data_IF_103785926576
#
_entry.id   IF_103785926576
#
_cell.length_a   1.000
_cell.length_b   1.000
_cell.length_c   1.000
_cell.angle_alpha   90.00
_cell.angle_beta   90.00
_cell.angle_gamma   90.00
#
_symmetry.space_group_name_H-M   'P 1'
#
loop_
_entity.id
_entity.type
_entity.pdbx_description
1 polymer ?
#
# COMPACT_ATOMS: atom_id res chain seq x y z
N UNK A 1 -53.19 -50.49 6.74
CA UNK A 1 -52.07 -51.11 5.45
C UNK A 1 -51.87 -49.33 4.55
N UNK A 2 -53.26 -49.36 4.50
CA UNK A 2 -52.81 -47.83 3.95
C UNK A 2 -51.95 -46.76 4.50
N UNK A 3 -52.17 -46.64 6.13
CA UNK A 3 -50.85 -45.94 6.97
C UNK A 3 -49.57 -46.35 6.58
N UNK A 4 -49.43 -47.46 6.56
CA UNK A 4 -47.61 -48.14 6.19
C UNK A 4 -46.91 -47.59 4.74
N UNK A 5 -48.31 -47.76 3.78
CA UNK A 5 -47.46 -47.88 2.48
C UNK A 5 -47.24 -45.98 2.56
N UNK A 6 -48.51 -45.10 2.93
CA UNK A 6 -47.61 -43.64 3.12
C UNK A 6 -46.38 -43.13 3.80
N UNK A 7 -45.60 -43.94 4.97
CA UNK A 7 -44.74 -43.26 5.59
C UNK A 7 -43.70 -44.49 5.14
N UNK A 8 -43.99 -45.73 3.94
CA UNK A 8 -42.26 -46.08 3.62
C UNK A 8 -42.62 -44.80 2.20
N UNK A 9 -43.46 -44.34 1.97
CA UNK A 9 -43.68 -43.11 0.35
C UNK A 9 -42.66 -41.98 0.88
N UNK A 10 -42.94 -41.60 2.43
CA UNK A 10 -42.66 -40.61 3.01
C UNK A 10 -41.09 -40.28 3.13
N UNK A 11 -40.69 -41.70 3.79
CA UNK A 11 -39.21 -41.58 4.14
C UNK A 11 -38.20 -42.44 2.78
N UNK A 12 -39.02 -43.14 1.47
CA UNK A 12 -38.41 -43.14 0.44
C UNK A 12 -37.99 -41.75 -0.23
N UNK A 13 -39.18 -40.60 -0.33
CA UNK A 13 -38.56 -39.39 -1.03
C UNK A 13 -37.61 -38.52 -0.24
N UNK A 14 -37.50 -39.08 1.40
CA UNK A 14 -36.43 -38.05 2.21
C UNK A 14 -34.93 -38.62 1.82
N UNK A 15 -34.91 -39.95 1.37
CA UNK A 15 -33.53 -40.90 1.29
C UNK A 15 -33.72 -40.37 -0.25
N UNK A 16 -33.83 -39.45 -1.69
CA UNK A 16 -34.15 -39.06 -2.44
C UNK A 16 -33.45 -37.66 -2.68
N UNK A 17 -33.55 -36.78 -1.78
CA UNK A 17 -33.29 -35.56 -1.84
C UNK A 17 -31.80 -35.63 -0.91
N UNK A 18 -30.72 -36.38 -0.99
CA UNK A 18 -29.30 -36.80 -0.47
C UNK A 18 -28.93 -36.04 -1.89
N UNK A 19 -29.01 -34.42 -1.91
CA UNK A 19 -28.34 -34.12 -3.00
C UNK A 19 -27.04 -34.13 -3.10
N UNK A 20 -26.34 -34.41 -3.90
CA UNK A 20 -24.91 -34.76 -4.31
C UNK A 20 -24.33 -33.29 -3.65
N UNK A 21 -24.00 -32.93 -2.32
CA UNK A 21 -23.59 -32.19 -1.67
C UNK A 21 -21.69 -32.69 -2.51
N UNK A 22 -21.34 -31.95 -3.58
CA UNK A 22 -19.87 -31.77 -3.80
C UNK A 22 -19.19 -31.09 -2.91
N UNK A 23 -18.56 -32.23 -2.14
CA UNK A 23 -17.77 -31.23 -1.06
C UNK A 23 -16.41 -31.11 -1.92
N UNK A 24 -16.07 -29.41 -1.97
CA UNK A 24 -15.21 -28.95 -2.06
C UNK A 24 -14.21 -29.58 -1.79
N UNK A 25 -13.01 -29.60 -2.93
CA UNK A 25 -11.90 -30.09 -2.70
C UNK A 25 -10.91 -29.33 -2.19
N UNK A 26 -10.86 -28.12 -2.99
CA UNK A 26 -10.35 -26.92 -2.14
C UNK A 26 -10.30 -25.88 -1.70
N UNK A 27 -9.32 -25.44 -0.73
CA UNK A 27 -9.64 -24.39 0.19
C UNK A 27 -8.46 -23.51 0.10
N UNK A 28 -8.26 -22.13 0.38
CA UNK A 28 -7.35 -21.01 0.67
C UNK A 28 -7.08 -21.85 1.91
N UNK A 29 -6.01 -21.65 2.49
CA UNK A 29 -4.96 -21.50 3.82
C UNK A 29 -5.08 -20.36 4.54
N UNK A 30 -4.89 -19.34 4.00
CA UNK A 30 -5.60 -18.01 4.82
C UNK A 30 -5.78 -17.46 3.63
N UNK A 31 -6.98 -16.34 4.03
CA UNK A 31 -7.22 -15.40 3.16
C UNK A 31 -6.74 -14.48 2.25
N UNK A 32 -6.28 -14.55 0.63
CA UNK A 32 -5.56 -14.15 0.48
C UNK A 32 -5.70 -12.37 0.27
N UNK A 33 -4.69 -11.67 -0.06
CA UNK A 33 -4.76 -10.14 -0.14
C UNK A 33 -5.68 -9.61 -0.88
N UNK A 34 -6.78 -8.60 -0.96
CA UNK A 34 -7.56 -8.24 -2.24
C UNK A 34 -6.48 -7.01 -2.52
N UNK A 35 -5.87 -6.38 -1.79
CA UNK A 35 -4.90 -5.12 -2.48
C UNK A 35 -3.54 -5.18 -2.22
N UNK A 36 -2.86 -5.20 -3.06
CA UNK A 36 -1.30 -4.96 -2.56
C UNK A 36 -1.05 -3.99 -3.48
N UNK A 37 -0.16 -2.81 -3.03
CA UNK A 37 0.26 -1.90 -2.96
C UNK A 37 1.76 -1.65 -3.66
N UNK A 38 2.33 -1.06 -4.30
CA UNK A 38 4.44 -1.34 -4.25
C UNK A 38 4.48 -0.10 -5.54
N UNK A 39 5.74 -0.20 -5.74
CA UNK A 39 6.58 0.71 -6.51
C UNK A 39 6.44 0.62 -7.95
N UNK A 40 6.35 1.78 -8.78
CA UNK A 40 5.78 1.20 -10.54
C UNK A 40 6.85 0.71 -11.28
N UNK A 41 8.43 1.32 -10.77
CA UNK A 41 9.72 0.67 -11.04
C UNK A 41 10.12 -0.82 -10.85
N UNK A 42 9.20 -1.41 -9.97
CA UNK A 42 9.74 -3.26 -9.04
C UNK A 42 8.01 -3.86 -9.61
N UNK A 43 8.40 -5.54 -9.19
CA UNK A 43 7.11 -5.82 -9.31
C UNK A 43 6.50 -6.19 -8.34
N UNK A 44 5.27 -5.99 -8.21
CA UNK A 44 4.22 -5.98 -7.03
C UNK A 44 3.49 -7.58 -6.89
N UNK A 45 3.88 -8.32 -6.24
CA UNK A 45 3.52 -9.73 -5.60
C UNK A 45 2.28 -9.67 -4.75
N UNK A 46 1.33 -10.58 -5.26
CA UNK A 46 -0.09 -11.09 -4.26
C UNK A 46 0.21 -12.85 -4.03
N UNK A 47 0.23 -13.50 -3.34
CA UNK A 47 0.31 -14.53 -2.62
C UNK A 47 -1.12 -15.45 -2.10
N UNK A 48 -0.93 -16.70 -2.44
CA UNK A 48 -2.22 -17.48 -2.01
C UNK A 48 -1.75 -18.96 -1.81
N UNK A 49 -2.35 -19.64 -0.87
CA UNK A 49 -1.79 -20.89 -0.47
C UNK A 49 -3.16 -21.78 -0.54
N UNK A 50 -3.10 -22.26 -1.53
CA UNK A 50 -4.60 -23.19 -2.23
C UNK A 50 -4.16 -24.78 -1.31
N UNK A 51 -5.13 -25.03 -0.59
CA UNK A 51 -4.84 -26.79 0.31
C UNK A 51 -5.89 -27.88 -0.64
N UNK A 52 -5.43 -28.85 -0.60
CA UNK A 52 -6.25 -29.90 -1.26
C UNK A 52 -7.01 -30.38 -0.15
N UNK A 53 -8.25 -30.32 0.67
CA UNK A 53 -8.82 -30.90 1.75
C UNK A 53 -9.68 -32.36 1.11
N UNK A 54 -9.19 -33.10 0.73
CA UNK A 54 -9.89 -34.30 -0.15
C UNK A 54 -9.10 -35.40 0.42
N UNK A 55 -9.94 -36.20 0.11
CA UNK A 55 -9.09 -37.46 0.58
C UNK A 55 -8.03 -38.58 -0.46
N UNK A 56 -8.40 -38.09 -1.81
CA UNK A 56 -7.82 -38.13 -3.03
C UNK A 56 -6.96 -37.11 -3.71
N UNK A 57 -5.61 -37.90 -4.20
CA UNK A 57 -4.66 -36.74 -4.83
C UNK A 57 -5.65 -35.98 -5.69
N UNK A 58 -5.54 -34.93 -6.30
CA UNK A 58 -5.68 -34.10 -7.03
C UNK A 58 -4.32 -33.11 -8.20
N UNK A 59 -5.05 -33.06 -9.50
CA UNK A 59 -4.08 -32.16 -9.70
C UNK A 59 -4.92 -30.52 -10.15
N UNK A 60 -4.22 -30.00 -9.39
CA UNK A 60 -4.49 -28.63 -9.78
C UNK A 60 -4.23 -27.53 -10.47
N UNK A 61 -4.56 -26.86 -11.11
CA UNK A 61 -4.32 -25.95 -12.41
C UNK A 61 -5.10 -24.76 -11.92
N UNK A 62 -4.74 -22.94 -12.75
CA UNK A 62 -4.91 -21.86 -12.16
C UNK A 62 -5.30 -21.52 -13.46
N UNK A 63 -6.61 -20.08 -13.77
CA UNK A 63 -6.84 -19.37 -14.81
C UNK A 63 -6.29 -18.07 -13.96
N UNK A 64 -6.13 -17.22 -14.84
CA UNK A 64 -5.87 -15.75 -14.38
C UNK A 64 -7.29 -15.04 -15.16
N UNK A 65 -7.74 -13.82 -14.91
CA UNK A 65 -8.90 -13.35 -15.62
C UNK A 65 -8.47 -12.04 -15.69
N UNK A 66 -8.60 -11.05 -16.30
CA UNK A 66 -8.34 -9.28 -16.21
C UNK A 66 -9.96 -9.37 -16.33
N UNK A 67 -9.68 -8.40 -15.08
CA UNK A 67 -11.18 -7.62 -14.41
C UNK A 67 -10.99 -6.49 -14.84
N UNK A 68 -9.70 -5.65 -14.40
CA UNK A 68 -9.31 -4.32 -15.04
C UNK A 68 -8.03 -4.04 -14.97
N UNK A 69 -7.39 -3.33 -16.22
CA UNK A 69 -6.19 -3.62 -16.81
C UNK A 69 -5.80 -1.63 -17.10
N UNK A 70 -4.63 -1.31 -16.48
CA UNK A 70 -4.13 -0.22 -17.00
C UNK A 70 -3.26 -0.86 -17.92
N UNK A 71 -2.89 0.47 -18.98
CA UNK A 71 -2.80 0.28 -20.13
C UNK A 71 -1.00 0.45 -20.15
N UNK A 72 -0.07 -0.59 -20.53
CA UNK A 72 0.90 -0.55 -20.53
C UNK A 72 1.27 -1.69 -18.90
N UNK A 73 0.39 -2.06 -18.03
CA UNK A 73 0.90 -2.93 -16.95
C UNK A 73 0.79 -4.32 -17.99
N UNK A 74 1.59 -5.11 -17.02
CA UNK A 74 1.24 -6.88 -17.13
C UNK A 74 1.04 -7.17 -16.27
N UNK A 75 0.40 -8.34 -16.32
CA UNK A 75 0.48 -9.71 -15.05
C UNK A 75 0.92 -10.87 -15.64
N UNK A 76 1.56 -11.63 -14.65
CA UNK A 76 1.80 -13.07 -15.04
C UNK A 76 1.48 -13.72 -13.50
N UNK A 77 1.76 -15.10 -13.46
CA UNK A 77 1.43 -15.85 -12.56
C UNK A 77 2.22 -17.40 -12.32
N UNK A 78 2.50 -17.48 -11.03
CA UNK A 78 3.59 -19.11 -10.68
C UNK A 78 2.52 -20.18 -10.26
N UNK A 79 2.40 -21.17 -10.68
CA UNK A 79 2.21 -22.39 -9.70
C UNK A 79 3.21 -23.37 -9.83
N UNK A 80 4.18 -23.39 -9.39
CA UNK A 80 5.30 -24.23 -9.13
C UNK A 80 6.34 -24.19 -10.61
N UNK A 81 5.30 -23.47 -11.73
CA UNK A 81 6.47 -22.77 -12.93
C UNK A 81 6.31 -21.36 -13.00
N UNK A 82 6.57 -20.30 -13.90
CA UNK A 82 6.13 -19.34 -13.82
C UNK A 82 5.66 -19.43 -15.32
N UNK A 83 4.69 -18.18 -15.62
CA UNK A 83 4.29 -18.28 -17.00
C UNK A 83 4.57 -16.57 -17.46
N UNK A 84 4.74 -16.62 -18.84
CA UNK A 84 5.08 -15.04 -19.24
C UNK A 84 3.70 -13.90 -19.08
N UNK A 85 4.67 -12.72 -18.63
CA UNK A 85 3.94 -12.08 -18.34
C UNK A 85 2.80 -11.91 -19.56
N UNK A 86 1.45 -10.77 -19.32
CA UNK A 86 0.92 -10.91 -20.63
C UNK A 86 -0.29 -9.77 -20.10
N UNK A 87 -0.79 -9.45 -21.14
CA UNK A 87 -2.26 -8.50 -20.86
C UNK A 87 -3.56 -8.62 -21.22
N UNK A 88 -3.50 -10.10 -21.21
CA UNK A 88 -5.16 -10.84 -21.65
C UNK A 88 -4.90 -12.08 -20.68
N UNK A 89 -6.23 -12.89 -20.21
CA UNK A 89 -6.47 -13.95 -19.84
C UNK A 89 -5.88 -15.16 -20.34
N UNK A 90 -5.15 -15.78 -19.20
CA UNK A 90 -4.64 -16.90 -19.53
C UNK A 90 -4.54 -18.12 -18.11
N UNK A 91 -5.12 -19.43 -19.01
CA UNK A 91 -5.36 -20.04 -18.33
C UNK A 91 -4.30 -21.40 -18.58
N UNK A 92 -3.89 -21.98 -17.03
CA UNK A 92 -2.87 -23.07 -17.16
C UNK A 92 -3.21 -23.96 -17.97
N UNK A 93 -2.51 -24.84 -18.97
CA UNK A 93 -2.86 -25.93 -19.75
C UNK A 93 -2.56 -27.54 -18.68
N UNK A 94 -3.48 -28.31 -18.90
CA UNK A 94 -3.61 -29.40 -18.20
C UNK A 94 -2.41 -30.04 -17.86
N UNK A 95 -1.23 -30.13 -18.84
CA UNK A 95 -0.39 -30.82 -18.89
C UNK A 95 0.92 -30.19 -17.85
N UNK A 96 0.23 -28.92 -17.26
CA UNK A 96 1.50 -28.25 -16.51
C UNK A 96 0.82 -28.22 -15.12
N UNK A 97 -0.46 -28.80 -14.94
CA UNK A 97 -1.16 -29.22 -13.58
C UNK A 97 0.06 -29.25 -12.64
N UNK A 98 -0.33 -28.88 -11.33
CA UNK A 98 0.70 -29.47 -10.10
C UNK A 98 -0.24 -30.37 -9.30
N UNK A 99 0.27 -31.58 -8.76
CA UNK A 99 -0.49 -32.73 -8.43
C UNK A 99 -0.43 -31.98 -6.64
N UNK A 100 -1.46 -31.96 -6.14
CA UNK A 100 -1.34 -32.34 -4.69
C UNK A 100 -1.97 -33.21 -3.94
N UNK A 101 -1.25 -33.75 -3.08
CA UNK A 101 -1.22 -35.10 -1.74
C UNK A 101 -2.64 -34.87 -1.26
N UNK A 102 -3.21 -35.49 -0.54
CA UNK A 102 -4.66 -35.05 0.45
C UNK A 102 -3.72 -34.09 1.57
N UNK A 103 -4.26 -33.52 1.65
CA UNK A 103 -3.76 -31.98 3.27
C UNK A 103 -2.59 -31.06 2.42
N UNK A 104 -1.91 -31.49 1.33
CA UNK A 104 -0.90 -30.92 0.51
C UNK A 104 -1.43 -29.50 -0.24
N UNK A 105 -0.37 -28.41 -0.02
CA UNK A 105 -0.85 -27.02 -0.23
C UNK A 105 0.24 -26.72 -1.03
N UNK A 106 -0.45 -25.01 -1.70
CA UNK A 106 0.51 -24.76 -2.81
C UNK A 106 1.82 -24.02 -2.21
N UNK A 107 2.88 -24.97 -1.60
CA UNK A 107 4.29 -24.28 -0.88
C UNK A 107 4.94 -24.72 -1.38
N UNK A 108 6.17 -24.03 -1.43
CA UNK A 108 7.82 -24.85 -1.61
C UNK A 108 7.80 -24.86 -2.96
N UNK A 109 8.35 -25.79 -3.69
CA UNK A 109 8.18 -26.25 -5.46
C UNK A 109 6.95 -26.22 -6.13
N UNK A 110 5.54 -25.85 -5.30
CA UNK A 110 4.55 -25.96 -5.77
C UNK A 110 3.84 -24.49 -5.51
N UNK A 111 5.01 -23.68 -5.00
CA UNK A 111 4.37 -22.12 -4.60
C UNK A 111 3.63 -21.39 -5.72
N UNK A 112 2.64 -20.67 -5.14
CA UNK A 112 1.85 -19.83 -6.15
C UNK A 112 1.91 -18.60 -5.97
N UNK A 113 2.09 -17.91 -6.24
CA UNK A 113 2.04 -15.99 -6.92
C UNK A 113 1.43 -15.43 -8.13
N UNK A 114 0.53 -14.40 -8.16
CA UNK A 114 0.47 -13.49 -9.02
C UNK A 114 1.26 -12.25 -9.00
N UNK A 115 1.63 -11.99 -10.14
CA UNK A 115 2.51 -10.37 -10.02
C UNK A 115 2.34 -9.71 -11.04
N UNK A 116 2.23 -8.37 -10.75
CA UNK A 116 1.60 -7.14 -11.49
C UNK A 116 2.91 -6.47 -11.67
N UNK A 117 3.57 -6.07 -13.57
CA UNK A 117 4.73 -5.87 -13.81
C UNK A 117 4.10 -4.25 -14.61
N UNK A 118 4.39 -3.05 -13.66
CA UNK A 118 3.79 -1.83 -14.03
C UNK A 118 4.47 -0.94 -15.06
N UNK A 119 5.71 -1.41 -15.03
CA UNK A 119 6.75 -0.85 -16.20
C UNK A 119 6.78 0.95 -16.01
N UNK A 120 6.89 0.90 -14.94
CA UNK A 120 6.69 2.59 -13.97
C UNK A 120 5.61 2.97 -14.50
N UNK A 121 4.59 3.12 -14.71
CA UNK A 121 3.56 3.20 -14.96
C UNK A 121 2.42 3.20 -13.61
N UNK A 122 2.03 4.28 -12.86
CA UNK A 122 0.90 4.40 -11.99
C UNK A 122 -0.38 3.57 -12.10
N UNK A 123 -1.20 3.62 -11.11
CA UNK A 123 -2.47 3.20 -12.01
C UNK A 123 -2.92 1.78 -10.81
N UNK A 124 -4.10 1.42 -10.70
CA UNK A 124 -4.46 -0.15 -10.12
C UNK A 124 -5.11 -0.80 -11.19
N UNK A 125 -4.41 -2.19 -11.29
CA UNK A 125 -5.29 -3.27 -12.28
C UNK A 125 -5.53 -4.34 -10.97
N UNK A 126 -6.55 -4.78 -11.67
CA UNK A 126 -7.18 -5.93 -10.75
C UNK A 126 -7.36 -7.21 -11.65
N UNK A 127 -7.63 -8.38 -10.79
CA UNK A 127 -7.21 -9.59 -11.66
C UNK A 127 -8.04 -10.61 -10.37
N UNK A 128 -8.56 -11.18 -11.40
CA UNK A 128 -9.09 -12.63 -10.72
C UNK A 128 -8.34 -14.31 -10.74
N UNK A 129 -7.94 -14.45 -10.01
CA UNK A 129 -7.56 -15.99 -9.70
C UNK A 129 -8.39 -17.19 -9.75
N UNK A 130 -7.98 -18.04 -10.13
CA UNK A 130 -9.26 -19.10 -10.27
C UNK A 130 -8.42 -20.20 -10.10
N UNK A 131 -8.36 -21.06 -9.31
CA UNK A 131 -7.84 -22.52 -8.77
C UNK A 131 -9.19 -23.48 -9.04
N UNK A 132 -9.02 -24.68 -10.05
CA UNK A 132 -9.50 -25.39 -10.49
C UNK A 132 -8.83 -27.00 -10.55
N UNK A 133 -9.68 -27.87 -9.90
CA UNK A 133 -9.10 -29.71 -10.00
C UNK A 133 -9.31 -30.03 -12.02
N UNK A 134 -8.69 -30.19 -12.09
CA UNK A 134 -8.34 -30.58 -13.74
C UNK A 134 -9.32 -32.30 -13.97
N UNK A 135 -9.98 -31.76 -14.78
CA UNK A 135 -11.84 -32.94 -15.29
C UNK A 135 -12.81 -32.40 -14.10
N UNK A 136 -12.42 -31.85 -13.44
CA UNK A 136 -13.44 -31.45 -12.25
C UNK A 136 -13.23 -29.26 -12.26
N UNK A 137 -14.01 -28.56 -13.34
CA UNK A 137 -13.99 -27.40 -13.24
C UNK A 137 -14.83 -26.74 -12.53
N UNK A 138 -15.72 -27.75 -11.57
CA UNK A 138 -16.54 -27.16 -10.74
C UNK A 138 -16.20 -26.71 -9.08
N UNK A 139 -15.26 -27.94 -9.07
CA UNK A 139 -14.81 -28.19 -8.28
C UNK A 139 -13.06 -27.07 -7.56
N UNK A 140 -13.64 -25.51 -7.20
CA UNK A 140 -12.66 -24.56 -7.78
C UNK A 140 -12.95 -23.87 -6.16
N UNK A 141 -11.97 -22.65 -6.24
CA UNK A 141 -12.00 -21.49 -5.41
C UNK A 141 -10.75 -20.32 -6.02
N UNK A 142 -11.60 -19.41 -5.61
CA UNK A 142 -11.26 -17.90 -6.47
C UNK A 142 -11.29 -16.95 -5.66
N UNK A 143 -10.25 -15.98 -5.59
CA UNK A 143 -10.29 -14.53 -5.31
C UNK A 143 -9.54 -13.32 -5.94
N UNK A 144 -10.22 -11.73 -5.94
CA UNK A 144 -9.66 -11.03 -6.59
C UNK A 144 -8.75 -10.35 -5.64
N UNK A 145 -7.70 -9.79 -6.82
CA UNK A 145 -6.65 -9.16 -6.24
C UNK A 145 -6.39 -7.48 -6.88
N UNK A 146 -6.70 -6.48 -6.01
CA UNK A 146 -6.27 -4.70 -6.87
C UNK A 146 -4.75 -4.84 -6.19
N UNK A 147 -3.88 -4.75 -7.35
CA UNK A 147 -2.43 -4.15 -7.28
C UNK A 147 -2.63 -2.50 -7.59
N UNK A 148 -2.53 -1.78 -6.92
CA UNK A 148 -1.87 -0.39 -7.14
C UNK A 148 -0.59 -0.38 -6.87
N UNK A 149 -0.17 0.28 -8.45
CA UNK A 149 1.33 0.82 -8.50
C UNK A 149 1.65 2.23 -8.07
N UNK A 150 1.63 2.30 -6.86
CA UNK A 150 1.90 4.17 -6.99
C UNK A 150 3.05 4.27 -6.40
N UNK A 151 4.27 5.61 -7.05
CA UNK A 151 5.18 5.78 -5.91
C UNK A 151 5.29 6.34 -4.95
N UNK A 152 5.52 5.96 -3.90
CA UNK A 152 5.46 5.88 -1.99
C UNK A 152 5.90 7.29 -1.93
N UNK A 153 4.48 8.25 -1.79
CA UNK A 153 4.81 9.31 -0.97
C UNK A 153 5.50 9.10 0.21
N UNK A 154 6.46 9.37 0.24
CA UNK A 154 7.36 9.18 1.33
C UNK A 154 7.05 10.40 2.15
N UNK A 155 5.70 10.28 3.03
CA UNK A 155 5.36 11.25 3.99
C UNK A 155 7.22 11.51 4.67
N UNK A 156 8.16 12.03 4.03
CA UNK A 156 9.21 12.92 5.32
C UNK A 156 8.45 13.14 6.40
N UNK A 157 8.14 12.36 7.18
CA UNK A 157 7.99 13.14 8.90
C UNK A 157 9.55 13.67 9.07
N UNK A 158 9.32 15.08 8.53
CA UNK A 158 10.44 15.88 8.72
C UNK A 158 10.57 16.38 10.50
N UNK A 159 11.71 15.94 10.68
CA UNK A 159 11.49 15.65 12.48
C UNK A 159 10.74 17.32 12.90
N UNK A 160 9.90 17.05 13.67
CA UNK A 160 9.02 18.10 14.30
C UNK A 160 9.68 19.26 14.14
N UNK A 161 9.44 20.36 13.16
CA UNK A 161 10.57 21.94 13.32
C UNK A 161 8.96 22.90 13.35
N UNK A 162 9.13 23.87 14.15
CA UNK A 162 8.60 24.43 15.29
C UNK A 162 8.74 26.22 14.93
N UNK A 163 8.14 26.60 14.34
CA UNK A 163 9.10 28.28 13.95
C UNK A 163 7.56 29.36 14.23
N UNK A 164 6.79 29.38 16.12
CA UNK A 164 5.72 30.05 15.91
C UNK A 164 5.72 31.42 15.79
N UNK A 165 4.81 32.27 15.46
CA UNK A 165 4.96 33.49 14.87
C UNK A 165 5.38 34.26 15.67
N UNK A 166 6.35 35.65 15.17
CA UNK A 166 7.16 36.73 15.82
C UNK A 166 6.03 37.32 17.13
N UNK A 167 6.75 37.64 18.34
CA UNK A 167 5.67 38.47 19.28
C UNK A 167 6.67 39.10 19.67
N UNK A 168 6.29 40.38 20.08
CA UNK A 168 5.22 41.11 19.66
C UNK A 168 5.26 41.63 17.91
N UNK A 169 3.80 41.47 17.64
CA UNK A 169 4.14 42.07 16.31
C UNK A 169 2.61 42.90 15.93
N UNK A 170 2.82 44.27 15.80
CA UNK A 170 4.27 44.98 15.17
C UNK A 170 4.90 45.16 16.62
N UNK A 171 6.02 45.56 16.46
CA UNK A 171 7.09 45.54 17.19
C UNK A 171 7.78 47.12 17.31
N UNK A 172 8.10 47.64 18.35
CA UNK A 172 9.28 48.80 18.50
C UNK A 172 10.50 48.38 18.61
N UNK A 173 10.69 47.67 19.83
CA UNK A 173 12.34 47.59 20.35
C UNK A 173 12.82 46.38 20.44
N UNK A 174 12.13 44.78 20.96
CA UNK A 174 12.50 43.65 20.73
C UNK A 174 11.61 42.89 20.13
N UNK A 175 11.46 42.08 18.95
CA UNK A 175 10.95 40.93 18.60
C UNK A 175 11.39 39.42 18.85
N UNK A 176 10.45 38.35 19.53
CA UNK A 176 10.99 37.81 20.41
C UNK A 176 10.37 36.28 18.59
N UNK A 177 11.59 35.39 19.06
CA UNK A 177 11.14 34.13 18.15
C UNK A 177 11.34 32.94 18.72
N UNK A 178 9.74 32.06 18.70
CA UNK A 178 10.05 31.09 19.45
C UNK A 178 10.28 30.06 18.30
N UNK A 179 11.32 29.10 18.87
CA UNK A 179 11.53 27.76 17.76
C UNK A 179 11.88 26.63 18.32
N UNK A 180 11.23 25.48 17.88
CA UNK A 180 12.13 24.29 18.39
C UNK A 180 12.47 23.45 16.92
N UNK A 181 14.07 23.39 17.08
CA UNK A 181 14.89 22.35 16.43
C UNK A 181 14.45 21.15 16.40
N UNK A 182 14.47 20.41 15.13
CA UNK A 182 14.16 19.16 15.03
C UNK A 182 15.33 18.13 15.93
N UNK A 183 14.86 16.97 16.25
CA UNK A 183 15.72 16.24 17.29
C UNK A 183 16.79 15.50 16.58
N UNK A 184 17.96 15.75 17.18
CA UNK A 184 19.32 15.75 17.16
C UNK A 184 19.93 16.96 16.37
N UNK A 185 19.48 17.48 16.28
CA UNK A 185 20.23 18.61 15.23
C UNK A 185 20.20 20.20 16.92
N UNK A 186 21.10 21.05 16.87
CA UNK A 186 21.34 21.85 17.87
C UNK A 186 21.84 22.64 17.41
N UNK A 187 21.81 23.55 16.40
CA UNK A 187 22.51 24.31 15.42
C UNK A 187 21.21 24.55 14.34
N UNK A 188 21.33 26.20 14.10
CA UNK A 188 20.86 26.38 13.02
C UNK A 188 20.55 28.16 12.82
N UNK A 189 20.51 28.59 11.90
CA UNK A 189 20.79 30.16 11.38
C UNK A 189 19.40 30.93 11.32
N UNK A 190 19.27 31.64 11.71
CA UNK A 190 17.72 33.03 11.80
C UNK A 190 18.61 33.89 11.20
N UNK A 191 17.99 34.08 9.57
CA UNK A 191 18.65 35.56 8.99
C UNK A 191 17.58 36.42 8.74
N UNK A 192 17.45 37.59 9.31
CA UNK A 192 16.30 38.71 9.18
C UNK A 192 17.05 39.70 7.45
N UNK A 193 15.97 39.37 6.84
CA UNK A 193 15.62 40.36 5.36
C UNK A 193 14.65 41.42 6.12
N UNK A 194 14.91 42.43 4.99
CA UNK A 194 13.84 43.55 4.97
C UNK A 194 13.11 43.23 3.33
N UNK A 195 11.66 44.10 3.01
CA UNK A 195 11.31 43.83 2.05
C UNK A 195 11.91 44.14 0.81
N UNK A 196 12.77 44.46 0.41
CA UNK A 196 13.67 44.02 -1.01
C UNK A 196 14.44 42.45 -0.90
N UNK A 197 14.58 42.07 0.07
CA UNK A 197 15.31 41.11 0.44
C UNK A 197 16.77 40.76 0.51
N UNK A 198 17.12 42.41 1.10
CA UNK A 198 18.60 42.88 1.56
C UNK A 198 18.20 41.53 2.89
N UNK A 199 19.69 41.08 3.27
CA UNK A 199 20.09 40.30 4.07
C UNK A 199 20.27 41.44 5.86
N UNK A 200 19.79 41.55 6.35
CA UNK A 200 19.70 42.70 7.35
C UNK A 200 20.99 41.85 9.01
N UNK A 201 20.51 40.75 9.18
CA UNK A 201 21.56 39.94 10.00
C UNK A 201 21.11 38.52 10.29
N UNK A 202 22.24 37.96 10.57
CA UNK A 202 22.40 36.63 11.04
C UNK A 202 22.40 36.25 12.02
N UNK A 203 21.59 35.51 13.03
CA UNK A 203 22.07 34.81 14.37
C UNK A 203 22.56 32.92 14.23
N UNK A 204 23.17 32.53 14.78
CA UNK A 204 23.22 31.54 15.14
C UNK A 204 21.80 30.78 16.02
N UNK A 205 21.51 29.98 16.23
CA UNK A 205 20.52 29.71 17.16
C UNK A 205 21.43 28.17 17.56
N UNK A 206 21.36 28.14 19.18
CA UNK A 206 22.16 27.70 20.05
C UNK A 206 21.54 26.09 20.76
N UNK A 207 20.49 25.69 20.30
CA UNK A 207 19.30 24.98 20.58
C UNK A 207 18.45 25.56 21.68
N UNK A 208 18.54 26.63 21.98
CA UNK A 208 17.63 27.42 22.80
C UNK A 208 16.30 27.72 22.33
N UNK A 209 15.45 27.51 23.10
CA UNK A 209 13.83 27.61 22.06
C UNK A 209 13.63 29.06 21.68
N UNK A 210 14.24 29.99 21.96
CA UNK A 210 13.46 31.41 21.92
C UNK A 210 14.43 32.62 21.41
N UNK A 211 14.68 33.48 21.07
CA UNK A 211 15.62 34.54 20.48
C UNK A 211 15.23 35.59 20.30
N UNK A 212 15.76 36.55 20.80
CA UNK A 212 15.35 37.94 20.85
C UNK A 212 16.39 39.09 20.35
N UNK A 213 15.70 39.68 19.46
CA UNK A 213 16.18 40.62 18.30
C UNK A 213 15.96 41.87 18.91
N UNK A 214 16.87 42.56 18.81
CA UNK A 214 16.48 44.30 18.79
C UNK A 214 16.44 45.09 17.76
N UNK A 215 15.33 45.44 17.62
CA UNK A 215 14.62 46.35 16.57
C UNK A 215 14.69 47.65 16.63
N UNK A 216 15.25 47.98 17.72
CA UNK A 216 15.48 49.71 17.84
C UNK A 216 15.54 50.45 16.93
N UNK A 217 17.00 50.61 16.13
CA UNK A 217 17.47 50.58 15.18
C UNK A 217 17.28 50.34 13.55
N UNK A 218 15.96 49.57 13.37
CA UNK A 218 15.71 49.15 12.40
C UNK A 218 14.44 50.14 11.55
N UNK A 219 14.64 50.86 10.71
CA UNK A 219 13.89 51.40 9.78
C UNK A 219 12.19 51.11 10.16
N UNK A 220 11.49 51.71 10.11
CA UNK A 220 9.51 51.46 10.42
C UNK A 220 9.49 50.52 9.12
N UNK A 221 8.90 49.46 8.91
CA UNK A 221 8.43 48.71 7.69
C UNK A 221 8.95 46.80 7.82
N UNK A 222 8.13 46.16 6.95
CA UNK A 222 8.04 44.75 7.12
C UNK A 222 9.46 44.01 7.01
N UNK A 223 9.40 43.15 7.71
CA UNK A 223 11.19 41.87 7.69
C UNK A 223 10.74 40.61 7.05
N UNK A 224 11.40 40.15 7.60
CA UNK A 224 11.14 38.52 7.10
C UNK A 224 12.43 37.77 8.13
N UNK A 225 11.85 36.89 9.04
CA UNK A 225 12.49 35.96 9.99
C UNK A 225 12.51 34.62 9.04
N UNK A 226 13.72 34.12 8.61
CA UNK A 226 14.16 33.06 7.91
C UNK A 226 14.99 31.40 8.52
N UNK A 227 14.61 30.73 9.24
CA UNK A 227 15.41 29.70 9.67
C UNK A 227 15.87 28.82 8.49
N UNK A 228 16.94 28.68 9.02
CA UNK A 228 18.03 28.02 7.78
C UNK A 228 18.56 26.29 8.94
N UNK A 229 17.77 25.31 8.46
CA UNK A 229 18.98 24.12 9.17
C UNK A 229 19.67 23.44 7.86
N UNK A 230 20.81 22.86 8.47
CA UNK A 230 21.85 22.58 7.13
C UNK A 230 21.96 22.93 5.74
N UNK A 231 21.82 24.41 6.07
CA UNK A 231 21.82 25.04 4.29
C UNK A 231 20.58 25.16 3.44
N UNK A 232 19.48 24.60 4.55
CA UNK A 232 18.38 24.24 3.63
C UNK A 232 17.35 25.03 4.76
N UNK A 233 16.35 25.97 3.68
CA UNK A 233 15.26 27.18 4.36
C UNK A 233 13.96 26.30 4.66
N UNK A 234 13.97 26.32 6.22
CA UNK A 234 12.86 25.76 7.18
C UNK A 234 11.57 26.74 7.20
N UNK A 235 11.91 27.55 7.21
CA UNK A 235 10.70 28.46 7.54
C UNK A 235 10.94 29.76 7.46
N UNK A 236 9.94 30.48 7.06
CA UNK A 236 9.76 32.06 6.88
C UNK A 236 8.59 32.84 7.54
N UNK A 237 9.01 33.89 8.89
CA UNK A 237 7.77 34.56 9.54
C UNK A 237 8.25 36.43 9.02
N UNK A 238 7.17 36.64 8.94
CA UNK A 238 6.49 38.29 8.85
C UNK A 238 6.85 38.76 10.10
N UNK A 239 7.06 40.06 10.31
CA UNK A 239 7.22 40.52 11.36
C UNK A 239 6.96 42.14 11.00
N UNK A 240 6.04 43.32 11.51
CA UNK A 240 6.03 44.47 10.97
C UNK A 240 7.05 45.48 12.34
N UNK A 241 8.16 46.18 11.66
CA UNK A 241 8.27 47.39 12.87
C UNK A 241 8.28 49.02 12.76
N UNK A 242 7.86 49.13 13.88
CA UNK A 242 6.97 50.33 14.05
C UNK A 242 7.48 51.09 15.08
N UNK A 243 7.85 52.54 14.47
CA UNK A 243 8.46 53.36 15.41
C UNK A 243 8.05 54.93 15.32
#
# INVERSE_FOLDING_TARGET
MKYLIRIYILTLILFLSIGNLKSQSLEFVTTPASNVSGDPSGEIKSYAEVRNKSLNSINLKAKMTMVNLVEGHMVYFCLGTCFLPGTTDYEMPDGAAVSLAPGESTVGAKFFDVVLVPNDIEGCTTVKMTFMVVGNPSDMVEYTVTFCSTTPVIEINEPTFVFAEPLPNPVTDFVTFNYELPEGISNGILEIYNNTGLLINKIKLNGQKIEKYNTALLPSGTYYAVINIQDKKKAVRKFVVLH
#
